data_IF_678423105689
#
_entry.id   IF_678423105689
#
_cell.length_a   1.000
_cell.length_b   1.000
_cell.length_c   1.000
_cell.angle_alpha   90.00
_cell.angle_beta   90.00
_cell.angle_gamma   90.00
#
_symmetry.space_group_name_H-M   'P 1'
#
loop_
_entity.id
_entity.type
_entity.pdbx_description
1 polymer ?
#
# COMPACT_ATOMS: atom_id res chain seq x y z
N UNK A 1 -18.02 16.54 4.16
CA UNK A 1 -16.64 18.02 3.65
C UNK A 1 -16.64 17.22 2.13
N UNK A 2 -16.51 18.39 1.76
CA UNK A 2 -16.07 18.11 0.22
C UNK A 2 -14.94 17.41 -0.05
N UNK A 3 -13.98 16.58 -0.66
CA UNK A 3 -13.14 16.35 -0.66
C UNK A 3 -12.72 16.36 -1.44
N UNK A 4 -11.82 16.48 -1.81
CA UNK A 4 -10.11 16.08 -3.42
C UNK A 4 -9.88 15.13 -2.67
N UNK A 5 -9.68 13.73 -3.45
CA UNK A 5 -8.91 12.88 -3.44
C UNK A 5 -7.65 12.72 -4.43
N UNK A 6 -6.99 13.30 -4.18
CA UNK A 6 -5.65 12.92 -5.54
C UNK A 6 -4.90 12.07 -5.41
N UNK A 7 -5.00 10.84 -6.62
CA UNK A 7 -4.48 9.35 -6.94
C UNK A 7 -3.24 9.87 -7.62
N UNK A 8 -2.27 9.00 -7.65
CA UNK A 8 -1.55 8.75 -8.67
C UNK A 8 -1.93 8.34 -9.68
N UNK A 9 -1.22 8.20 -11.39
CA UNK A 9 -1.85 8.66 -12.41
C UNK A 9 -1.28 7.14 -13.67
N UNK A 10 -0.43 6.48 -12.87
CA UNK A 10 0.07 5.65 -13.51
C UNK A 10 -0.66 4.73 -14.02
N UNK A 11 -1.64 4.11 -13.38
CA UNK A 11 -2.52 3.00 -13.03
C UNK A 11 -3.77 3.52 -13.07
N UNK A 12 -4.56 3.44 -13.79
CA UNK A 12 -6.41 3.65 -13.54
C UNK A 12 -6.88 3.27 -11.88
N UNK A 13 -7.85 3.89 -11.29
CA UNK A 13 -7.87 3.67 -10.15
C UNK A 13 -8.81 2.68 -10.30
N UNK A 14 -9.04 1.48 -10.63
CA UNK A 14 -10.49 0.80 -10.66
C UNK A 14 -9.97 -0.77 -10.61
N UNK A 15 -10.71 -1.72 -10.22
CA UNK A 15 -10.84 -2.93 -10.52
C UNK A 15 -10.51 -3.65 -11.51
N UNK A 16 -9.56 -4.91 -11.94
CA UNK A 16 -8.70 -5.70 -11.15
C UNK A 16 -7.30 -4.85 -10.36
N UNK A 17 -7.22 -4.51 -9.50
CA UNK A 17 -6.19 -3.35 -9.32
C UNK A 17 -4.72 -4.00 -9.74
N UNK A 18 -3.81 -3.30 -10.03
CA UNK A 18 -2.26 -3.23 -10.40
C UNK A 18 -1.20 -3.53 -9.35
N UNK A 19 -2.12 -2.57 -7.82
CA UNK A 19 -0.98 -2.72 -6.83
C UNK A 19 -1.93 -1.97 -6.06
N UNK A 20 -1.22 -1.94 -4.73
CA UNK A 20 -1.59 -0.93 -3.04
C UNK A 20 -2.15 0.34 -3.55
N UNK A 21 -1.53 0.89 -4.16
CA UNK A 21 -1.92 2.29 -4.16
C UNK A 21 -3.03 2.61 -4.76
N UNK A 22 -3.33 1.51 -5.91
CA UNK A 22 -4.35 1.59 -6.66
C UNK A 22 -5.80 1.30 -5.63
N UNK A 23 -5.40 -0.06 -4.99
CA UNK A 23 -6.71 -0.27 -4.28
C UNK A 23 -6.83 0.64 -3.07
N UNK A 24 -5.65 1.14 -2.29
CA UNK A 24 -6.08 2.32 -1.36
C UNK A 24 -6.43 3.33 -1.90
N UNK A 25 -6.33 4.03 -2.62
CA UNK A 25 -6.86 5.37 -3.31
C UNK A 25 -8.61 4.62 -3.29
N UNK A 26 -8.81 3.60 -4.43
CA UNK A 26 -9.49 3.23 -4.51
C UNK A 26 -11.05 3.05 -2.94
N UNK A 27 -10.46 2.44 -2.01
CA UNK A 27 -11.07 1.91 -0.60
C UNK A 27 -11.21 3.22 0.05
N UNK A 28 -10.82 4.13 -0.55
CA UNK A 28 -10.53 5.60 0.34
C UNK A 28 -12.01 5.75 0.08
N UNK A 29 -11.68 6.18 -1.26
CA UNK A 29 -12.91 6.79 -1.83
C UNK A 29 -14.44 6.42 -1.33
N UNK A 30 -14.49 5.15 -1.64
CA UNK A 30 -15.62 4.42 -1.63
C UNK A 30 -15.83 4.27 -0.06
N UNK A 31 -15.03 4.29 1.00
CA UNK A 31 -15.16 3.98 1.98
C UNK A 31 -15.42 5.70 3.11
N UNK A 32 -15.28 7.12 2.71
CA UNK A 32 -15.15 8.00 2.34
C UNK A 32 -16.90 8.80 1.77
N UNK A 33 -16.69 8.29 0.96
CA UNK A 33 -18.48 8.49 -0.06
C UNK A 33 -19.59 7.65 1.13
N UNK A 34 -19.29 6.35 1.46
CA UNK A 34 -20.44 5.53 2.54
C UNK A 34 -20.35 6.47 3.36
N UNK A 35 -19.23 6.91 3.80
CA UNK A 35 -19.44 7.91 5.43
C UNK A 35 -20.35 9.68 5.08
N UNK A 36 -20.89 9.69 4.12
CA UNK A 36 -21.24 10.80 3.74
C UNK A 36 -20.59 11.93 3.34
N UNK A 37 -19.67 11.82 2.97
CA UNK A 37 -18.38 12.92 2.47
C UNK A 37 -19.06 13.49 0.63
N UNK A 38 -18.53 14.39 0.29
CA UNK A 38 -18.46 14.73 -1.22
C UNK A 38 -17.39 14.33 -1.57
N UNK A 39 -16.90 13.11 -2.28
CA UNK A 39 -15.69 12.95 -2.54
C UNK A 39 -15.43 13.23 -4.02
N UNK A 40 -14.50 13.64 -4.53
CA UNK A 40 -13.83 13.74 -6.12
C UNK A 40 -13.06 13.34 -6.23
N UNK A 41 -12.62 12.31 -7.07
CA UNK A 41 -11.61 12.09 -7.34
C UNK A 41 -10.75 12.28 -8.20
N UNK A 42 -9.42 12.78 -8.23
CA UNK A 42 -8.49 13.07 -9.13
C UNK A 42 -7.92 11.91 -9.53
N UNK A 43 -7.66 11.81 -10.88
CA UNK A 43 -7.03 10.36 -11.50
C UNK A 43 -7.16 10.36 -12.53
N UNK A 44 -6.83 9.12 -13.49
CA UNK A 44 -6.65 9.31 -14.67
C UNK A 44 -7.86 9.12 -14.91
N UNK A 45 -8.43 9.41 -16.23
CA UNK A 45 -10.29 9.30 -16.24
C UNK A 45 -10.66 8.54 -16.85
N UNK A 46 -10.22 7.03 -17.17
CA UNK A 46 -10.40 6.01 -17.20
C UNK A 46 -10.47 4.95 -16.04
N UNK A 47 -10.24 5.63 -14.74
CA UNK A 47 -11.05 5.56 -13.53
C UNK A 47 -12.19 4.85 -13.48
N UNK A 48 -12.15 3.85 -12.30
CA UNK A 48 -13.92 3.61 -11.77
C UNK A 48 -15.04 4.44 -12.30
N UNK A 49 -15.82 4.59 -12.98
CA UNK A 49 -16.97 5.60 -12.81
C UNK A 49 -17.81 5.55 -12.16
N UNK A 50 -17.76 4.63 -10.99
CA UNK A 50 -18.79 5.06 -9.93
C UNK A 50 -18.28 6.49 -8.65
N UNK A 51 -17.29 6.76 -9.07
CA UNK A 51 -16.78 7.66 -8.34
C UNK A 51 -17.02 9.00 -9.24
N UNK A 52 -17.37 10.22 -8.49
CA UNK A 52 -17.21 11.44 -9.68
C UNK A 52 -15.58 11.90 -9.56
N UNK A 53 -15.30 11.72 -10.99
CA UNK A 53 -13.58 12.04 -11.69
C UNK A 53 -13.70 13.32 -12.14
N UNK A 54 -12.53 13.79 -11.26
CA UNK A 54 -11.92 14.97 -12.07
C UNK A 54 -10.35 14.14 -12.64
N UNK A 55 -10.27 14.88 -14.27
CA UNK A 55 -9.89 13.92 -14.70
C UNK A 55 -8.46 14.70 -14.44
N UNK A 56 -7.03 14.29 -14.11
CA UNK A 56 -5.58 14.96 -14.49
C UNK A 56 -4.97 14.60 -15.06
N UNK A 57 -4.86 13.07 -16.05
CA UNK A 57 -4.89 12.91 -17.50
C UNK A 57 -6.51 12.64 -18.00
N UNK A 58 -6.25 12.44 -19.04
CA UNK A 58 -7.29 11.58 -19.95
C UNK A 58 -7.46 10.32 -19.58
N UNK A 59 -6.48 9.15 -19.83
CA UNK A 59 -6.71 8.05 -19.26
C UNK A 59 -4.93 7.80 -18.91
N UNK A 60 -4.61 6.97 -17.87
CA UNK A 60 -3.37 6.29 -17.31
C UNK A 60 -2.55 6.29 -18.02
N UNK A 61 -1.33 7.06 -17.67
CA UNK A 61 0.21 6.90 -18.43
C UNK A 61 0.62 5.82 -18.72
N UNK A 62 0.78 4.42 -17.90
CA UNK A 62 0.98 3.79 -18.60
C UNK A 62 0.84 3.25 -19.98
N UNK A 63 -0.55 3.36 -20.22
CA UNK A 63 -1.08 3.14 -22.19
C UNK A 63 -0.24 3.80 -23.13
N UNK A 64 0.35 5.00 -22.77
CA UNK A 64 1.21 6.31 -23.78
C UNK A 64 2.98 6.39 -23.43
N UNK A 65 2.96 5.69 -22.17
CA UNK A 65 4.30 6.40 -21.70
C UNK A 65 4.74 4.79 -20.80
N UNK A 66 5.05 3.51 -21.15
CA UNK A 66 5.25 2.73 -20.41
C UNK A 66 6.33 2.96 -19.38
N UNK A 67 6.31 2.48 -18.03
CA UNK A 67 7.23 3.04 -17.34
C UNK A 67 8.10 2.00 -17.50
N UNK A 68 8.67 0.60 -17.91
CA UNK A 68 9.67 0.07 -18.52
C UNK A 68 10.83 0.60 -19.33
N UNK A 69 10.00 1.70 -20.25
CA UNK A 69 10.78 2.12 -21.56
C UNK A 69 10.71 3.82 -20.90
N UNK A 70 10.00 4.58 -20.28
CA UNK A 70 9.84 5.56 -20.32
C UNK A 70 10.12 6.57 -18.66
N UNK A 71 11.03 5.74 -17.84
CA UNK A 71 11.06 6.18 -16.39
C UNK A 71 12.08 7.34 -16.31
N UNK A 72 11.87 8.19 -16.18
CA UNK A 72 12.48 9.02 -16.11
C UNK A 72 12.77 10.66 -16.86
N UNK A 73 12.40 9.57 -17.91
CA UNK A 73 12.28 10.69 -19.33
C UNK A 73 11.43 12.21 -19.04
N UNK A 74 12.23 13.25 -19.79
CA UNK A 74 11.27 14.19 -19.92
C UNK A 74 9.93 14.57 -20.43
N UNK A 75 9.52 13.28 -21.52
CA UNK A 75 7.96 13.59 -22.06
C UNK A 75 7.40 13.12 -20.66
N UNK A 76 7.36 11.91 -20.19
CA UNK A 76 6.63 11.55 -19.20
C UNK A 76 6.76 12.52 -17.79
N UNK A 77 7.94 13.32 -17.72
CA UNK A 77 7.92 14.05 -16.69
C UNK A 77 6.47 15.59 -17.43
N UNK A 78 6.92 16.39 -18.12
CA UNK A 78 6.65 17.07 -18.64
C UNK A 78 4.89 16.87 -18.65
N UNK A 79 4.38 15.29 -19.37
CA UNK A 79 3.00 14.86 -19.30
C UNK A 79 2.45 15.25 -17.95
N UNK A 80 2.71 14.55 -17.05
CA UNK A 80 2.45 14.52 -15.96
C UNK A 80 2.48 15.49 -15.13
N UNK A 81 3.81 16.45 -14.94
CA UNK A 81 3.83 17.65 -14.20
C UNK A 81 2.42 18.82 -15.03
N UNK A 82 1.94 18.93 -16.39
CA UNK A 82 0.90 19.54 -16.50
C UNK A 82 -0.06 18.62 -16.37
N UNK A 83 -0.78 17.79 -16.32
CA UNK A 83 -1.64 17.28 -15.41
C UNK A 83 -1.87 17.51 -13.87
N UNK A 84 -0.59 17.47 -12.99
CA UNK A 84 -1.20 17.60 -11.87
C UNK A 84 -1.02 19.26 -11.22
N UNK A 85 -0.29 19.98 -12.03
CA UNK A 85 -0.71 21.30 -11.88
C UNK A 85 -1.89 22.05 -12.32
N UNK A 86 -2.37 21.72 -13.87
CA UNK A 86 -3.83 21.76 -13.55
C UNK A 86 -5.02 21.27 -12.57
N UNK A 87 -4.50 20.09 -12.34
CA UNK A 87 -5.18 19.95 -11.12
C UNK A 87 -5.08 20.54 -9.93
N UNK A 88 -4.00 20.73 -9.56
CA UNK A 88 -3.93 21.50 -8.74
C UNK A 88 -4.89 22.67 -8.03
N UNK A 89 -4.85 23.86 -9.57
CA UNK A 89 -5.48 24.87 -10.14
C UNK A 89 -6.75 24.79 -10.11
N UNK A 90 -7.53 23.35 -10.22
CA UNK A 90 -9.32 23.38 -10.27
C UNK A 90 -9.43 22.87 -8.59
N UNK A 91 -8.60 22.30 -8.08
CA UNK A 91 -8.94 22.01 -7.00
C UNK A 91 -8.61 23.47 -5.94
N UNK A 92 -7.81 24.58 -6.47
CA UNK A 92 -7.88 25.75 -5.45
C UNK A 92 -8.87 26.70 -5.38
N UNK A 93 -9.76 26.18 -7.25
CA UNK A 93 -10.83 27.26 -7.18
C UNK A 93 -11.99 26.23 -7.15
N UNK A 94 -12.32 24.77 -6.64
CA UNK A 94 -13.46 24.27 -6.42
C UNK A 94 -13.96 24.00 -5.12
N UNK A 95 -13.63 24.58 -4.22
CA UNK A 95 -14.56 24.95 -2.95
C UNK A 95 -14.60 23.66 -2.38
N UNK A 96 -13.30 23.31 -2.11
CA UNK A 96 -13.10 22.09 -1.24
C UNK A 96 -12.70 22.03 -0.09
N UNK A 97 -12.93 21.36 1.23
CA UNK A 97 -13.13 21.34 2.59
C UNK A 97 -11.62 21.20 2.68
N UNK A 98 -10.88 19.97 1.94
CA UNK A 98 -9.41 19.41 2.13
C UNK A 98 -9.16 18.87 0.88
N UNK A 99 -7.75 18.42 1.49
CA UNK A 99 -7.46 17.53 -0.15
C UNK A 99 -6.64 16.26 0.80
N UNK A 100 -7.02 15.54 0.13
CA UNK A 100 -6.23 14.36 0.39
C UNK A 100 -5.27 13.75 -0.69
N UNK A 101 -3.83 14.15 -0.55
CA UNK A 101 -2.87 13.82 -1.76
C UNK A 101 -2.25 12.16 -1.32
N UNK A 102 -2.60 11.28 -2.12
CA UNK A 102 -1.93 9.69 -2.54
C UNK A 102 -1.14 9.84 -3.89
N UNK A 103 -0.72 11.25 -4.57
CA UNK A 103 -0.42 10.92 -5.77
C UNK A 103 1.17 10.99 -6.10
N UNK A 104 1.77 10.99 -4.83
CA UNK A 104 3.17 10.53 -4.57
C UNK A 104 4.26 11.48 -5.93
N UNK A 105 3.13 13.00 -6.04
CA UNK A 105 4.01 13.33 -6.97
C UNK A 105 4.28 15.19 -6.37
N UNK A 106 5.04 16.08 -6.50
CA UNK A 106 6.10 17.41 -5.99
C UNK A 106 4.83 18.36 -5.82
N UNK A 107 3.95 18.51 -6.98
CA UNK A 107 3.40 19.85 -7.21
C UNK A 107 1.96 19.73 -5.57
N UNK A 108 1.61 18.91 -5.67
CA UNK A 108 0.15 18.66 -4.40
C UNK A 108 0.84 18.90 -3.33
N UNK A 109 2.44 18.76 -2.67
CA UNK A 109 2.75 19.12 -1.89
C UNK A 109 3.39 20.68 -1.51
N UNK A 110 3.85 21.75 -2.52
CA UNK A 110 4.15 22.60 -2.77
C UNK A 110 3.68 23.33 -1.69
N UNK A 111 4.18 24.13 -0.73
CA UNK A 111 3.83 25.19 0.23
C UNK A 111 2.71 25.87 -0.24
N UNK A 112 3.14 26.73 -1.25
CA UNK A 112 2.45 27.18 -2.34
C UNK A 112 0.88 27.27 -2.41
N UNK A 113 0.53 25.69 -2.81
CA UNK A 113 -0.40 25.07 -3.26
C UNK A 113 -1.08 24.76 -1.79
N UNK A 114 -0.52 24.30 -0.93
CA UNK A 114 -1.55 23.53 0.45
C UNK A 114 -1.69 24.49 1.30
N UNK A 115 -1.01 25.91 1.18
CA UNK A 115 -2.05 27.12 1.30
C UNK A 115 -3.27 27.33 1.27
N UNK A 116 -3.84 26.82 0.17
CA UNK A 116 -4.57 27.48 -0.46
C UNK A 116 -5.81 26.33 -0.15
N UNK A 117 -5.92 25.48 0.12
CA UNK A 117 -6.69 24.21 0.69
C UNK A 117 -6.41 23.53 1.63
N UNK A 118 -6.62 23.24 3.06
CA UNK A 118 -5.83 22.14 3.99
C UNK A 118 -5.28 21.02 3.06
N UNK A 119 -4.60 20.22 3.49
CA UNK A 119 -4.38 18.86 2.73
C UNK A 119 -3.13 18.07 3.61
N UNK A 120 -3.73 16.69 3.50
CA UNK A 120 -3.15 15.58 4.09
C UNK A 120 -2.70 14.85 2.81
N UNK A 121 -1.76 14.94 2.92
CA UNK A 121 -0.38 13.77 2.23
C UNK A 121 0.16 12.63 2.78
N UNK A 122 -0.79 11.49 2.22
CA UNK A 122 -0.04 10.65 2.70
C UNK A 122 1.37 9.39 1.60
N UNK A 123 1.90 8.91 1.96
CA UNK A 123 3.63 8.52 1.67
C UNK A 123 3.50 7.22 1.81
N UNK A 124 3.59 6.73 0.65
CA UNK A 124 2.86 5.07 0.24
C UNK A 124 4.26 4.22 -0.14
N UNK A 125 5.27 4.93 -0.41
CA UNK A 125 6.50 4.48 -0.68
C UNK A 125 7.83 5.17 0.06
N UNK A 126 9.03 4.28 0.10
CA UNK A 126 10.22 4.78 0.86
C UNK A 126 10.51 6.32 0.15
N UNK A 127 11.52 6.91 1.15
CA UNK A 127 11.65 8.18 0.35
C UNK A 127 12.68 8.23 -0.92
N UNK A 128 12.53 8.96 -1.72
CA UNK A 128 13.32 9.09 -3.25
C UNK A 128 13.12 10.81 -3.46
N UNK A 129 14.57 11.10 -4.35
CA UNK A 129 15.07 12.05 -4.44
C UNK A 129 13.93 13.31 -4.78
N UNK A 130 13.38 12.95 -5.94
CA UNK A 130 11.98 13.81 -6.48
C UNK A 130 11.40 14.32 -5.51
N UNK A 131 10.83 13.67 -4.62
CA UNK A 131 9.76 13.68 -3.37
C UNK A 131 10.26 14.45 -2.23
N UNK A 132 11.62 13.60 -1.79
CA UNK A 132 12.17 14.05 -0.37
C UNK A 132 12.38 15.51 -0.33
N UNK A 133 12.58 16.36 -0.71
CA UNK A 133 13.08 17.75 -0.68
C UNK A 133 11.51 18.51 -0.36
N UNK A 134 10.55 17.95 -1.30
CA UNK A 134 9.21 18.59 -0.78
C UNK A 134 8.93 18.29 0.20
N UNK A 135 8.56 16.46 0.50
CA UNK A 135 8.46 16.94 1.72
C UNK A 135 8.86 17.12 3.13
N UNK A 136 10.12 17.23 2.89
CA UNK A 136 10.65 17.85 4.47
C UNK A 136 10.19 19.42 4.33
N UNK A 137 10.06 19.87 3.19
CA UNK A 137 9.84 21.64 2.89
C UNK A 137 8.39 21.91 3.27
N UNK A 138 7.33 20.92 3.06
CA UNK A 138 5.82 20.60 3.23
C UNK A 138 5.32 20.77 4.87
N UNK A 139 5.27 20.40 5.78
CA UNK A 139 4.99 20.41 7.10
C UNK A 139 4.60 22.01 7.70
N UNK A 140 2.88 21.93 7.94
CA UNK A 140 2.51 22.87 8.31
C UNK A 140 0.98 22.67 9.47
N UNK A 141 0.74 23.51 9.56
CA UNK A 141 -0.48 23.68 10.57
C UNK A 141 -1.41 23.28 9.74
N UNK A 142 -1.63 23.25 8.63
CA UNK A 142 -2.65 23.52 7.39
C UNK A 142 -2.20 22.17 6.54
N UNK A 143 -1.16 21.41 6.86
CA UNK A 143 -0.78 20.60 6.08
C UNK A 143 0.02 19.22 6.49
N UNK A 144 -0.50 17.91 6.89
CA UNK A 144 0.06 17.11 7.88
C UNK A 144 0.43 15.81 6.91
N UNK A 145 1.25 15.37 7.10
CA UNK A 145 1.69 14.17 6.59
C UNK A 145 1.50 12.61 7.18
N UNK A 146 1.38 11.71 6.56
CA UNK A 146 1.17 10.58 7.06
C UNK A 146 2.15 9.50 6.34
N UNK A 147 2.39 8.76 7.16
CA UNK A 147 3.10 7.46 6.53
C UNK A 147 2.33 6.37 6.87
N UNK A 148 3.12 4.83 6.50
CA UNK A 148 1.92 3.65 6.88
C UNK A 148 2.51 2.77 8.08
N UNK A 149 3.98 3.29 8.43
CA UNK A 149 4.62 2.83 9.76
C UNK A 149 5.37 3.30 10.42
N UNK A 150 6.00 3.24 11.40
CA UNK A 150 6.88 3.93 12.14
C UNK A 150 8.57 3.52 11.61
N UNK A 151 8.12 2.12 10.86
CA UNK A 151 9.78 2.27 9.96
C UNK A 151 9.45 3.05 9.31
N UNK A 152 8.13 3.31 8.50
CA UNK A 152 8.75 4.62 7.00
C UNK A 152 8.73 5.72 8.06
N UNK A 153 8.23 6.01 9.01
CA UNK A 153 8.65 7.49 9.70
C UNK A 153 9.48 7.88 9.72
N UNK A 154 10.79 6.70 10.07
CA UNK A 154 12.04 7.17 10.20
C UNK A 154 12.82 7.08 9.03
N UNK A 155 12.27 6.36 7.88
CA UNK A 155 13.10 6.19 6.98
C UNK A 155 12.60 7.57 6.20
N UNK A 156 11.74 8.56 6.29
CA UNK A 156 11.59 9.51 5.98
C UNK A 156 12.09 10.94 6.63
N UNK A 157 12.07 10.46 7.95
CA UNK A 157 12.41 11.38 8.40
C UNK A 157 13.89 10.83 9.75
N UNK A 158 15.10 10.84 9.37
CA UNK A 158 16.27 10.05 9.93
C UNK A 158 16.68 10.81 11.16
N UNK A 159 16.34 12.22 11.36
CA UNK A 159 16.86 13.30 12.49
C UNK A 159 15.81 13.47 13.57
N UNK A 160 14.55 12.76 12.82
CA UNK A 160 12.84 13.19 13.65
C UNK A 160 12.14 13.87 12.89
N UNK A 161 10.96 13.46 13.28
CA UNK A 161 9.69 13.71 12.55
C UNK A 161 9.08 14.55 12.75
N UNK A 162 8.49 15.80 12.15
CA UNK A 162 8.02 17.15 12.40
C UNK A 162 6.51 16.72 13.15
N UNK A 163 6.12 17.58 14.43
CA UNK A 163 4.84 17.26 14.90
C UNK A 163 3.59 17.06 13.65
N UNK A 164 4.09 17.85 12.24
CA UNK A 164 2.87 17.59 11.20
C UNK A 164 2.91 16.02 10.69
N UNK A 165 3.71 15.49 11.19
CA UNK A 165 4.16 13.85 10.87
C UNK A 165 3.56 12.88 11.23
N UNK A 166 2.56 12.11 10.98
CA UNK A 166 2.11 11.19 12.19
C UNK A 166 1.93 9.58 11.29
N UNK A 167 2.09 8.39 12.08
CA UNK A 167 1.38 7.04 11.17
C UNK A 167 0.29 6.72 10.92
N UNK A 168 -0.62 6.79 9.88
CA UNK A 168 -1.51 5.95 9.60
C UNK A 168 -1.05 5.04 8.95
N UNK A 169 -1.23 3.14 9.38
CA UNK A 169 -1.83 2.10 9.57
C UNK A 169 -2.91 2.54 8.19
N UNK A 170 -2.29 1.44 7.53
CA UNK A 170 -3.24 0.91 6.11
C UNK A 170 -4.54 -0.19 6.84
N UNK A 171 -5.59 0.39 6.71
CA UNK A 171 -7.01 -0.65 6.96
C UNK A 171 -7.78 -1.74 6.02
N UNK A 172 -8.37 -2.78 5.89
CA UNK A 172 -9.22 -3.35 5.23
C UNK A 172 -10.31 -3.59 6.36
N UNK A 173 -11.25 -4.16 5.20
CA UNK A 173 -12.65 -4.83 5.60
C UNK A 173 -12.50 -6.22 5.58
N UNK A 174 -12.18 -6.79 7.10
CA UNK A 174 -11.83 -7.72 7.81
C UNK A 174 -13.19 -9.11 6.74
N UNK A 175 -14.41 -8.18 6.72
CA UNK A 175 -15.54 -9.05 5.66
C UNK A 175 -15.20 -9.79 4.27
N UNK A 176 -14.69 -9.07 3.73
CA UNK A 176 -14.11 -9.25 2.65
C UNK A 176 -12.90 -10.45 2.41
N UNK A 177 -12.20 -10.83 3.88
CA UNK A 177 -11.15 -11.97 4.13
C UNK A 177 -11.79 -12.07 5.18
N UNK A 178 -12.51 -13.88 4.97
CA UNK A 178 -13.23 -15.24 5.53
C UNK A 178 -12.34 -15.73 6.44
N UNK A 179 -12.51 -15.64 7.84
CA UNK A 179 -11.66 -16.29 8.66
C UNK A 179 -11.91 -17.85 8.26
N UNK A 180 -10.76 -18.72 8.12
CA UNK A 180 -10.86 -20.22 8.18
C UNK A 180 -9.73 -20.64 9.17
N UNK A 181 -10.73 -21.63 9.80
CA UNK A 181 -10.16 -22.36 11.17
C UNK A 181 -9.06 -23.39 10.63
N UNK A 182 -9.02 -23.63 9.90
CA UNK A 182 -7.92 -24.76 9.48
C UNK A 182 -7.41 -24.16 8.03
N UNK A 183 -6.15 -25.02 7.50
CA UNK A 183 -5.27 -25.00 6.72
C UNK A 183 -4.00 -25.58 6.92
N UNK A 184 -3.13 -25.83 5.49
CA UNK A 184 -2.21 -26.74 5.18
C UNK A 184 -1.14 -26.24 4.14
N UNK A 185 -0.06 -26.19 4.58
CA UNK A 185 1.39 -26.06 3.95
C UNK A 185 1.15 -23.99 3.68
N UNK A 186 2.28 -23.64 2.64
CA UNK A 186 2.15 -22.13 2.96
C UNK A 186 1.51 -21.78 1.94
N UNK A 187 1.47 -19.93 1.09
CA UNK A 187 0.97 -19.45 0.16
C UNK A 187 2.25 -18.42 0.90
N UNK A 188 2.55 -18.05 -0.63
CA UNK A 188 2.83 -16.67 -0.78
C UNK A 188 2.04 -15.81 -1.87
N UNK A 189 2.16 -14.28 -1.71
CA UNK A 189 1.22 -13.89 -2.74
C UNK A 189 1.32 -12.35 -3.10
N UNK A 190 2.09 -11.78 -4.25
CA UNK A 190 2.79 -10.43 -4.90
C UNK A 190 3.09 -10.38 -6.17
N UNK A 191 3.50 -9.45 -6.41
CA UNK A 191 3.56 -9.01 -7.82
C UNK A 191 5.40 -10.17 -7.59
N UNK A 192 5.64 -10.76 -8.54
CA UNK A 192 6.85 -11.69 -8.91
C UNK A 192 7.93 -10.33 -9.23
N UNK A 193 8.67 -10.39 -8.32
CA UNK A 193 9.75 -8.86 -8.83
C UNK A 193 11.14 -9.46 -7.73
N UNK A 194 12.09 -9.00 -8.07
CA UNK A 194 13.60 -9.14 -6.73
C UNK A 194 12.83 -8.80 -5.62
N UNK A 195 12.60 -7.29 -5.22
CA UNK A 195 11.89 -6.29 -4.24
C UNK A 195 10.92 -7.47 -3.24
N UNK A 196 10.29 -8.53 -4.04
CA UNK A 196 9.66 -9.33 -3.16
C UNK A 196 10.17 -10.43 -2.76
N UNK A 197 11.03 -10.83 -3.25
CA UNK A 197 11.94 -12.58 -2.38
C UNK A 197 11.28 -13.30 -3.06
N UNK A 198 10.33 -13.98 -3.96
CA UNK A 198 9.53 -15.03 -4.35
C UNK A 198 10.82 -16.33 -4.08
N UNK A 199 12.09 -16.28 -4.99
CA UNK A 199 12.67 -17.08 -4.85
C UNK A 199 13.12 -17.67 -3.08
N UNK A 200 13.30 -16.60 -2.60
CA UNK A 200 13.62 -16.54 -1.24
C UNK A 200 12.66 -17.33 -0.33
N UNK A 201 11.51 -17.42 -0.27
CA UNK A 201 9.80 -18.21 -0.34
C UNK A 201 9.98 -19.41 -0.55
N UNK A 202 10.38 -19.39 -1.93
CA UNK A 202 10.27 -20.89 -2.35
C UNK A 202 11.83 -21.75 -1.54
N UNK A 203 12.68 -20.98 -1.25
CA UNK A 203 14.13 -21.95 -1.05
C UNK A 203 13.85 -22.27 0.27
N UNK A 204 13.16 -21.42 1.25
CA UNK A 204 12.98 -21.60 2.46
C UNK A 204 11.65 -22.44 3.14
N UNK A 205 10.55 -22.80 2.15
CA UNK A 205 9.36 -23.62 2.22
C UNK A 205 10.24 -25.21 1.68
N UNK A 206 11.22 -24.94 0.90
CA UNK A 206 11.48 -26.46 0.54
C UNK A 206 12.65 -26.98 1.72
N UNK A 207 13.33 -26.25 2.27
CA UNK A 207 14.00 -26.30 3.43
C UNK A 207 12.88 -26.63 4.62
N UNK A 208 12.25 -26.07 4.73
CA UNK A 208 11.13 -26.23 5.94
C UNK A 208 10.24 -27.42 5.45
N UNK A 209 10.52 -28.05 4.26
CA UNK A 209 9.88 -29.45 3.97
C UNK A 209 8.50 -29.20 4.06
N UNK A 210 7.63 -27.90 3.45
CA UNK A 210 6.55 -27.60 3.42
C UNK A 210 6.18 -27.10 2.12
N UNK A 211 4.67 -27.79 1.62
CA UNK A 211 4.76 -27.20 0.51
C UNK A 211 4.10 -26.13 0.39
N UNK A 212 4.49 -25.15 -0.67
CA UNK A 212 4.07 -23.73 -1.10
C UNK A 212 3.49 -23.31 -2.66
N UNK A 213 2.65 -22.70 -2.27
CA UNK A 213 1.72 -21.92 -3.59
C UNK A 213 2.25 -20.70 -3.67
N UNK A 214 2.84 -19.89 -4.79
CA UNK A 214 3.04 -19.04 -5.37
C UNK A 214 1.80 -18.37 -6.28
N UNK A 215 1.08 -17.17 -5.84
CA UNK A 215 0.34 -16.19 -6.63
C UNK A 215 0.73 -14.94 -7.02
N UNK A 216 0.48 -14.43 -8.03
CA UNK A 216 0.94 -13.06 -8.27
C UNK A 216 1.46 -13.05 -9.86
N UNK A 217 1.57 -11.76 -10.23
CA UNK A 217 2.05 -11.57 -11.82
C UNK A 217 3.41 -11.36 -11.82
N UNK A 218 3.70 -12.08 -12.64
CA UNK A 218 4.76 -12.19 -13.08
C UNK A 218 5.77 -10.72 -13.98
N UNK A 219 6.15 -9.38 -13.46
CA UNK A 219 6.14 -8.24 -13.89
C UNK A 219 7.43 -8.30 -14.11
N UNK A 220 8.47 -9.35 -13.57
CA UNK A 220 10.01 -9.44 -14.36
C UNK A 220 10.11 -10.96 -14.62
N UNK A 221 10.18 -11.47 -16.18
CA UNK A 221 10.28 -12.00 -16.85
C UNK A 221 11.63 -12.92 -16.67
N UNK A 222 12.99 -12.60 -16.58
CA UNK A 222 13.93 -12.63 -16.57
C UNK A 222 14.48 -13.32 -14.78
N UNK A 223 13.84 -12.01 -14.05
CA UNK A 223 14.13 -12.67 -12.68
C UNK A 223 13.39 -13.87 -12.26
N UNK A 224 11.68 -14.42 -12.94
CA UNK A 224 11.20 -15.54 -13.21
C UNK A 224 11.72 -16.34 -13.45
N UNK A 225 12.36 -16.63 -14.65
CA UNK A 225 13.09 -17.59 -15.45
C UNK A 225 14.26 -18.29 -14.89
N UNK A 226 15.08 -17.19 -14.50
CA UNK A 226 16.85 -17.09 -13.15
C UNK A 226 16.44 -17.62 -12.23
N UNK A 227 15.27 -17.01 -11.51
CA UNK A 227 15.42 -17.50 -9.79
C UNK A 227 14.21 -18.28 -9.44
N UNK A 228 13.07 -18.39 -9.87
CA UNK A 228 11.98 -18.86 -9.34
C UNK A 228 11.91 -20.00 -10.08
N UNK A 229 11.45 -20.06 -11.07
CA UNK A 229 10.86 -21.16 -12.08
C UNK A 229 11.84 -22.49 -11.90
N UNK A 230 13.17 -22.44 -11.39
CA UNK A 230 14.12 -23.53 -11.39
C UNK A 230 13.84 -24.33 -10.11
N UNK A 231 12.95 -23.93 -9.41
CA UNK A 231 12.17 -23.88 -7.84
C UNK A 231 11.29 -24.93 -7.63
N UNK A 232 10.29 -24.42 -9.12
CA UNK A 232 8.79 -25.07 -9.32
C UNK A 232 9.17 -26.69 -9.44
N UNK A 233 8.30 -27.48 -8.82
CA UNK A 233 8.20 -28.82 -8.27
C UNK A 233 6.89 -29.35 -8.13
N UNK A 234 6.92 -31.03 -7.18
CA UNK A 234 5.55 -31.18 -6.30
C UNK A 234 5.36 -30.46 -5.14
N UNK A 235 6.40 -29.65 -4.66
CA UNK A 235 6.87 -29.16 -3.49
C UNK A 235 6.55 -27.46 -3.68
N UNK A 236 6.92 -26.68 -5.10
CA UNK A 236 6.54 -25.25 -4.89
C UNK A 236 5.72 -25.40 -6.03
N UNK A 237 4.62 -24.49 -6.03
CA UNK A 237 3.66 -24.54 -7.25
C UNK A 237 3.46 -23.27 -7.58
N UNK A 238 3.13 -22.73 -9.00
CA UNK A 238 2.87 -21.65 -9.12
C UNK A 238 1.60 -21.30 -9.47
N UNK A 239 0.24 -20.88 -9.01
CA UNK A 239 -1.22 -21.15 -8.96
C UNK A 239 -1.26 -20.10 -9.61
N UNK A 240 -0.80 -19.08 -10.82
CA UNK A 240 -0.94 -17.66 -11.39
C UNK A 240 -1.01 -16.72 -10.28
N UNK A 241 -2.23 -15.37 -11.21
CA UNK A 241 -2.21 -14.53 -10.66
C UNK A 241 -3.85 -14.77 -10.20
N UNK A 242 -4.06 -14.19 -8.87
CA UNK A 242 -5.29 -14.32 -7.83
C UNK A 242 -5.61 -12.64 -7.19
N UNK A 243 -6.77 -12.82 -7.27
CA UNK A 243 -7.29 -11.31 -6.73
C UNK A 243 -8.71 -11.21 -5.91
N UNK A 244 -9.23 -10.36 -4.72
CA UNK A 244 -10.62 -10.30 -4.23
C UNK A 244 -10.90 -11.47 -3.88
N UNK A 245 -12.12 -12.28 -4.27
CA UNK A 245 -12.53 -13.33 -3.36
C UNK A 245 -11.60 -14.66 -3.75
N UNK A 246 -11.26 -15.09 -4.70
CA UNK A 246 -10.31 -15.93 -5.39
C UNK A 246 -9.03 -15.89 -4.53
N UNK A 247 -8.82 -14.82 -4.04
CA UNK A 247 -6.97 -14.88 -3.27
C UNK A 247 -7.30 -15.05 -2.18
N UNK A 248 -8.73 -14.81 -1.71
CA UNK A 248 -9.20 -14.92 -0.37
C UNK A 248 -9.19 -16.44 0.02
N UNK A 249 -10.12 -17.21 -1.05
CA UNK A 249 -9.77 -18.58 -0.71
C UNK A 249 -8.55 -19.36 -0.11
N UNK A 250 -8.06 -18.69 -1.99
CA UNK A 250 -6.60 -19.52 -1.29
C UNK A 250 -5.41 -19.54 0.05
N UNK A 251 -5.93 -18.00 0.36
CA UNK A 251 -5.82 -17.97 1.65
C UNK A 251 -5.95 -18.72 2.65
N UNK A 252 -7.21 -18.45 2.94
CA UNK A 252 -8.07 -19.59 3.96
C UNK A 252 -7.66 -20.89 3.67
N UNK A 253 -7.38 -21.58 2.54
CA UNK A 253 -6.64 -22.72 2.47
C UNK A 253 -5.50 -23.45 3.23
N UNK A 254 -4.45 -22.03 2.99
CA UNK A 254 -3.02 -22.09 3.48
C UNK A 254 -3.28 -22.38 4.87
N UNK A 255 -1.90 -22.70 5.65
CA UNK A 255 -1.88 -23.17 6.74
C UNK A 255 -0.71 -21.88 7.54
N UNK A 256 0.03 -21.07 6.50
CA UNK A 256 1.06 -20.17 6.79
C UNK A 256 1.22 -19.58 5.31
N UNK A 257 1.35 -17.81 5.90
CA UNK A 257 1.58 -17.04 4.95
C UNK A 257 3.44 -16.69 4.97
N UNK A 258 4.01 -16.41 3.75
CA UNK A 258 4.94 -16.19 3.54
C UNK A 258 5.33 -14.35 3.11
N UNK A 259 6.44 -14.08 3.97
CA UNK A 259 6.04 -12.82 3.68
C UNK A 259 8.01 -12.47 3.12
N UNK A 260 7.75 -12.16 2.08
CA UNK A 260 10.08 -11.95 2.05
C UNK A 260 9.94 -10.68 1.46
N UNK A 261 9.99 -9.64 2.02
CA UNK A 261 10.56 -7.77 1.32
C UNK A 261 11.73 -8.18 1.35
N UNK A 262 12.39 -8.14 -0.10
CA UNK A 262 13.73 -7.56 0.19
C UNK A 262 14.03 -6.04 0.05
N UNK A 263 13.28 -5.02 0.09
CA UNK A 263 13.39 -3.94 0.30
C UNK A 263 12.41 -3.58 1.88
N UNK A 264 12.69 -2.48 1.77
CA UNK A 264 11.93 -1.66 2.89
C UNK A 264 10.58 -1.69 2.89
N UNK A 265 10.10 -2.41 3.03
CA UNK A 265 8.41 -2.58 3.01
C UNK A 265 7.49 -1.82 3.34
N UNK A 266 6.68 -0.59 3.05
CA UNK A 266 6.07 0.16 4.06
C UNK A 266 5.15 0.02 4.94
N UNK A 267 4.33 -0.97 4.46
CA UNK A 267 3.16 -1.78 5.34
C UNK A 267 3.30 -3.32 5.20
N UNK A 268 2.76 -3.27 3.63
CA UNK A 268 2.76 -4.96 3.82
C UNK A 268 1.11 -5.22 3.48
N UNK A 269 0.09 -4.59 2.95
CA UNK A 269 -1.23 -5.05 2.59
C UNK A 269 -1.83 -6.76 3.12
N UNK A 270 -0.80 -7.15 1.90
CA UNK A 270 -0.72 -8.93 1.65
C UNK A 270 -0.87 -9.41 3.03
N UNK A 271 0.14 -9.26 3.98
CA UNK A 271 -0.06 -9.72 5.27
C UNK A 271 -1.50 -9.67 6.02
N UNK A 272 -1.71 -8.14 5.65
CA UNK A 272 -2.99 -7.81 6.88
C UNK A 272 -4.18 -9.08 6.31
N UNK A 273 -4.61 -9.04 5.09
CA UNK A 273 -5.36 -9.92 4.45
C UNK A 273 -4.94 -11.30 4.42
N UNK A 274 -3.87 -11.80 4.62
CA UNK A 274 -3.55 -12.88 4.97
C UNK A 274 -4.16 -13.47 6.64
N UNK A 275 -3.43 -12.27 7.35
CA UNK A 275 -4.06 -11.96 8.88
C UNK A 275 -5.40 -12.25 8.88
N UNK A 276 -6.18 -11.85 8.77
CA UNK A 276 -7.63 -11.31 8.33
C UNK A 276 -8.43 -13.34 8.11
N UNK A 277 -7.46 -14.00 6.87
CA UNK A 277 -8.01 -14.79 6.85
C UNK A 277 -7.64 -16.11 8.06
N UNK A 278 -7.12 -15.54 9.08
CA UNK A 278 -6.66 -16.53 9.65
C UNK A 278 -4.77 -16.82 10.03
N UNK A 279 -4.16 -16.69 8.97
CA UNK A 279 -2.90 -17.15 8.97
C UNK A 279 -2.04 -16.60 9.33
N UNK A 280 -1.26 -17.29 9.92
CA UNK A 280 -0.19 -16.73 10.51
C UNK A 280 0.82 -16.77 9.82
N UNK A 281 2.23 -15.96 10.04
CA UNK A 281 3.17 -15.41 8.72
C UNK A 281 4.28 -15.75 9.36
N UNK A 282 5.42 -16.20 8.55
CA UNK A 282 6.92 -16.12 8.43
C UNK A 282 7.42 -15.40 7.64
N UNK A 283 8.26 -14.23 8.17
CA UNK A 283 8.41 -12.98 7.30
C UNK A 283 9.93 -13.11 7.68
N UNK A 284 10.33 -11.96 6.77
CA UNK A 284 12.08 -11.66 6.95
C UNK A 284 11.68 -10.11 8.02
N UNK A 285 12.60 -9.77 9.11
CA UNK A 285 12.25 -8.62 9.83
C UNK A 285 13.15 -7.95 8.88
N UNK A 286 12.33 -7.08 7.89
CA UNK A 286 12.68 -5.98 6.94
C UNK A 286 11.19 -4.57 6.70
N UNK A 287 11.63 -3.63 7.04
CA UNK A 287 10.96 -2.54 6.59
C UNK A 287 9.59 -2.63 7.95
N UNK A 288 8.25 -2.59 7.64
CA UNK A 288 7.03 -2.64 8.36
C UNK A 288 6.74 -4.17 8.94
N UNK A 289 7.32 -5.19 8.42
CA UNK A 289 7.27 -6.17 8.92
C UNK A 289 7.04 -6.81 10.36
N UNK A 290 7.88 -7.00 10.90
CA UNK A 290 7.54 -6.57 12.64
C UNK A 290 6.84 -5.62 13.53
N UNK A 291 6.38 -4.69 12.53
CA UNK A 291 5.36 -3.62 13.21
C UNK A 291 3.92 -3.99 13.11
N UNK A 292 3.80 -4.74 11.68
CA UNK A 292 2.16 -5.13 11.21
C UNK A 292 2.08 -6.32 11.42
N UNK A 293 3.15 -7.46 11.45
CA UNK A 293 2.68 -8.83 11.94
C UNK A 293 2.19 -9.35 13.22
N UNK A 294 4.11 -8.44 13.88
CA UNK A 294 4.18 -8.80 15.88
C UNK A 294 3.58 -10.23 16.12
N UNK A 295 2.92 -10.22 17.10
CA UNK A 295 2.85 -11.23 17.80
C UNK A 295 2.15 -12.59 16.69
N UNK A 296 1.48 -12.32 15.61
CA UNK A 296 0.76 -13.04 14.40
C UNK A 296 2.08 -13.32 13.33
N UNK A 297 3.09 -13.64 14.04
CA UNK A 297 3.84 -14.22 13.02
C UNK A 297 5.77 -14.54 13.89
N UNK A 298 6.22 -15.36 13.11
CA UNK A 298 8.03 -15.38 13.42
C UNK A 298 8.70 -14.57 12.12
N UNK A 299 9.67 -14.42 12.74
CA UNK A 299 10.87 -13.61 11.89
C UNK A 299 12.23 -14.48 12.09
N UNK A 300 12.87 -14.06 10.76
CA UNK A 300 13.85 -14.38 10.36
C UNK A 300 14.83 -12.88 9.92
N UNK A 301 16.14 -12.86 10.46
CA UNK A 301 16.76 -11.70 9.43
C UNK A 301 16.34 -11.66 8.01
N UNK A 302 17.02 -10.59 7.92
CA UNK A 302 16.97 -10.85 6.19
C UNK A 302 17.84 -11.04 5.42
N UNK A 303 17.03 -11.57 4.40
CA UNK A 303 17.87 -13.12 3.33
C UNK A 303 18.33 -13.92 3.96
N UNK A 304 18.19 -14.68 4.49
CA UNK A 304 18.32 -15.78 5.96
C UNK A 304 17.31 -17.00 5.91
N UNK A 305 17.47 -17.67 4.61
CA UNK A 305 16.71 -18.63 4.29
C UNK A 305 16.38 -19.93 5.08
N UNK A 306 17.46 -19.90 5.72
CA UNK A 306 17.90 -20.94 7.10
C UNK A 306 16.50 -20.80 8.37
N UNK A 307 16.75 -19.00 8.71
CA UNK A 307 16.07 -18.67 9.40
C UNK A 307 14.17 -18.74 9.44
N UNK A 308 14.35 -18.48 7.80
CA UNK A 308 13.00 -18.12 7.56
C UNK A 308 12.50 -20.01 7.64
N UNK A 309 13.37 -20.35 7.55
CA UNK A 309 12.49 -22.31 6.96
C UNK A 309 12.00 -22.59 8.75
N UNK A 310 13.09 -22.51 9.56
CA UNK A 310 12.43 -22.19 11.15
C UNK A 310 11.46 -21.62 11.63
N UNK A 311 10.61 -20.17 10.95
CA UNK A 311 10.49 -18.98 11.33
C UNK A 311 8.70 -19.87 10.58
N UNK A 312 8.91 -20.57 9.22
CA UNK A 312 7.72 -21.12 9.13
C UNK A 312 7.22 -22.10 9.81
N UNK A 313 8.00 -23.21 10.18
CA UNK A 313 7.69 -24.29 11.08
C UNK A 313 6.99 -23.69 12.18
N UNK A 314 7.70 -22.05 12.99
CA UNK A 314 7.33 -21.85 13.88
C UNK A 314 6.14 -21.31 14.29
N UNK A 315 5.50 -20.58 13.12
CA UNK A 315 4.41 -19.78 12.27
C UNK A 315 3.35 -20.78 12.45
N UNK A 316 3.61 -21.79 11.75
CA UNK A 316 2.44 -23.04 11.91
C UNK A 316 2.02 -23.23 13.12
N UNK A 317 2.40 -23.15 14.54
CA UNK A 317 2.14 -23.32 15.95
C UNK A 317 1.39 -22.36 16.59
N UNK A 318 1.33 -21.26 15.86
CA UNK A 318 0.46 -19.86 16.05
C UNK A 318 -1.14 -19.90 16.51
N UNK A 319 -1.76 -20.11 16.97
CA UNK A 319 -3.44 -20.65 16.90
C UNK A 319 -4.14 -19.42 15.44
N UNK A 320 -4.67 -19.61 14.68
CA UNK A 320 -5.67 -18.89 13.64
C UNK A 320 -5.95 -17.61 14.40
N UNK A 321 -6.47 -17.71 15.25
CA UNK A 321 -7.58 -16.69 15.69
C UNK A 321 -6.43 -15.60 15.55
N UNK A 322 -5.01 -15.47 16.54
CA UNK A 322 -4.14 -14.48 16.85
C UNK A 322 -4.20 -14.06 15.65
N UNK A 323 -3.68 -14.03 14.29
CA UNK A 323 -3.79 -12.90 13.61
C UNK A 323 -5.05 -12.07 13.19
N UNK A 324 -6.15 -13.49 12.76
CA UNK A 324 -7.27 -12.54 12.70
C UNK A 324 -7.73 -11.25 13.83
N UNK A 325 -7.19 -11.37 15.23
CA UNK A 325 -8.15 -10.38 16.31
C UNK A 325 -6.92 -9.49 16.02
N UNK A 326 -5.51 -9.59 15.86
CA UNK A 326 -4.61 -8.20 15.62
C UNK A 326 -5.17 -7.84 13.87
N UNK A 327 -5.62 -8.27 13.07
CA UNK A 327 -6.29 -7.33 12.29
C UNK A 327 -7.52 -6.43 12.85
N UNK A 328 -8.25 -7.58 13.43
CA UNK A 328 -9.95 -6.76 14.25
C UNK A 328 -9.09 -5.32 15.01
N UNK A 329 -8.37 -5.86 15.79
CA UNK A 329 -7.87 -4.77 16.56
C UNK A 329 -7.26 -3.21 16.50
N UNK A 330 -6.62 -3.36 15.10
CA UNK A 330 -5.84 -2.49 14.82
C UNK A 330 -5.67 -2.22 13.11
N UNK A 331 -6.01 -3.00 12.66
CA UNK A 331 -6.24 -3.02 10.82
C UNK A 331 -7.72 -2.59 9.92
N UNK A 332 -8.52 -2.70 10.80
CA UNK A 332 -9.64 -2.41 10.02
C UNK A 332 -10.22 -1.05 8.97
N UNK A 333 -10.70 -1.17 8.18
CA UNK A 333 -10.75 0.16 7.27
C UNK A 333 -11.73 1.17 8.15
N UNK A 334 -12.43 1.00 9.01
CA UNK A 334 -12.95 1.75 9.89
C UNK A 334 -12.40 2.62 11.01
N UNK A 335 -11.20 1.79 11.05
CA UNK A 335 -9.92 2.48 11.83
C UNK A 335 -9.57 3.77 11.32
N UNK A 336 -8.85 3.10 10.09
CA UNK A 336 -8.11 3.66 8.95
C UNK A 336 -9.10 4.60 8.63
N UNK A 337 -10.14 4.94 8.32
CA UNK A 337 -10.85 5.83 7.54
C UNK A 337 -11.20 6.89 9.28
N UNK A 338 -11.51 6.84 10.61
CA UNK A 338 -11.67 7.38 11.32
C UNK A 338 -10.32 8.36 11.57
N UNK A 339 -9.00 7.42 11.62
CA UNK A 339 -7.80 8.66 11.50
C UNK A 339 -7.89 9.61 10.22
N UNK A 340 -7.93 9.41 9.34
CA UNK A 340 -7.55 10.06 8.07
C UNK A 340 -9.37 11.41 8.49
N UNK A 341 -10.26 10.95 9.15
CA UNK A 341 -10.87 11.69 8.95
C UNK A 341 -10.63 13.00 10.27
N UNK A 342 -10.34 12.28 11.17
CA UNK A 342 -9.55 13.14 12.53
C UNK A 342 -8.44 14.11 12.09
N UNK A 343 -7.42 13.79 11.12
CA UNK A 343 -6.56 15.00 10.74
C UNK A 343 -7.43 15.73 9.65
N UNK A 344 -8.07 15.27 8.53
CA UNK A 344 -9.10 16.59 7.99
C UNK A 344 -9.69 17.16 9.23
N UNK A 345 -10.18 17.11 10.23
CA UNK A 345 -11.05 17.94 11.15
C UNK A 345 -9.63 18.97 11.41
N UNK A 346 -8.62 18.60 11.83
CA UNK A 346 -7.22 19.11 12.26
C UNK A 346 -6.86 20.33 10.89
N UNK A 347 -6.92 20.01 10.10
CA UNK A 347 -6.17 20.55 9.24
C UNK A 347 -6.93 21.56 8.75
N UNK A 348 -8.25 21.23 8.76
CA UNK A 348 -9.70 22.40 8.78
C UNK A 348 -9.62 23.09 9.35
N UNK A 349 -9.66 23.19 11.15
CA UNK A 349 -9.63 23.97 12.32
C UNK A 349 -8.64 24.95 11.70
N UNK A 350 -7.26 24.48 11.54
CA UNK A 350 -6.05 25.08 11.63
C UNK A 350 -6.32 26.37 10.47
N UNK A 351 -6.76 25.70 9.26
CA UNK A 351 -7.09 26.89 8.60
C UNK A 351 -8.10 28.08 8.82
N UNK A 352 -9.08 27.50 9.59
CA UNK A 352 -10.33 28.95 10.04
C UNK A 352 -9.49 29.77 10.93
N UNK A 353 -8.23 28.75 11.98
CA UNK A 353 -7.53 29.75 12.98
C UNK A 353 -6.85 31.07 12.63
N UNK A 354 -6.26 30.57 11.31
CA UNK A 354 -5.58 31.85 10.57
C UNK A 354 -6.49 32.30 9.79
N UNK A 355 -7.83 32.11 9.55
CA UNK A 355 -8.14 33.59 8.78
C UNK A 355 -8.91 33.96 9.56
N UNK A 356 -8.96 33.97 11.02
CA UNK A 356 -9.63 34.51 12.07
C UNK A 356 -8.41 35.88 12.09
#
# INVERSE_FOLDING_TARGET
MRIALLAHVRQRIAQPFMGGMESHSWYLAEGLAARGHDVVLFAAGDSDPRFTIDPVLAEHYERTFPWAEHRGSAPLIAHVDAGYAAACDRIAAGGFDVVHNNSLHRFPIEPARTARVPTVTSLHVPPYDALHWFVKASPAPTHRLTVTSHSQLRAWFPDGAPPEASVVHNGIDPAAWPFAATGEGAIWCGRITPNKGTHLAAQAALRAGVPLTLFGSIEDPDYWAAAVEPLLGPMVRYGGHLEGDALAVELGRAGVFLFTPCWDEPFGLVAIEAMACGLPVAAFDRGAAVEVVGEAGRFAAADDVDALAAAILGALTIPRHVPRDRVERSFTRDRWLDRCEALYAEVVAARLLQAA
#
